data_IF_710728012021
#
_entry.id   IF_710728012021
#
_cell.length_a   1.000
_cell.length_b   1.000
_cell.length_c   1.000
_cell.angle_alpha   90.00
_cell.angle_beta   90.00
_cell.angle_gamma   90.00
#
_symmetry.space_group_name_H-M   'P 1'
#
loop_
_entity.id
_entity.type
_entity.pdbx_description
1 polymer ?
#
# COMPACT_ATOMS: atom_id res chain seq x y z
N UNK A 1 52.45 33.30 -34.55
CA UNK A 1 53.34 33.81 -33.09
C UNK A 1 51.87 33.90 -32.22
N UNK A 2 52.60 33.52 -30.67
CA UNK A 2 52.24 33.31 -29.48
C UNK A 2 51.82 31.66 -29.45
N UNK A 3 52.93 30.91 -28.73
CA UNK A 3 53.01 29.91 -27.73
C UNK A 3 52.45 30.03 -26.10
N UNK A 4 51.87 29.24 -25.97
CA UNK A 4 51.96 29.56 -23.88
C UNK A 4 51.18 27.93 -24.13
N UNK A 5 52.28 26.82 -23.90
CA UNK A 5 53.31 26.87 -21.99
C UNK A 5 52.33 25.77 -21.44
N UNK A 6 52.88 24.50 -21.46
CA UNK A 6 51.67 23.49 -20.18
C UNK A 6 52.06 23.16 -19.34
N UNK A 7 51.68 23.77 -17.95
CA UNK A 7 52.33 23.20 -17.14
C UNK A 7 52.52 21.68 -16.59
N UNK A 8 53.09 20.81 -16.30
CA UNK A 8 53.00 19.87 -16.00
C UNK A 8 53.07 19.59 -14.14
N UNK A 9 51.78 19.43 -13.75
CA UNK A 9 52.50 19.15 -12.70
C UNK A 9 53.15 17.61 -11.87
N UNK A 10 53.57 17.75 -10.66
CA UNK A 10 55.05 16.74 -10.75
C UNK A 10 54.20 15.43 -9.62
N UNK A 11 54.70 14.57 -10.27
CA UNK A 11 54.44 13.04 -9.96
C UNK A 11 54.93 12.58 -8.35
N UNK A 12 53.83 11.73 -7.37
CA UNK A 12 54.00 11.44 -6.21
C UNK A 12 55.02 10.21 -6.37
N UNK A 13 56.26 10.13 -5.20
CA UNK A 13 56.80 9.11 -5.18
C UNK A 13 55.84 8.10 -4.01
N UNK A 14 56.16 6.93 -4.39
CA UNK A 14 55.41 5.87 -3.01
C UNK A 14 55.82 5.87 -1.75
N UNK A 15 55.14 5.80 -1.10
CA UNK A 15 55.17 5.32 0.38
C UNK A 15 54.22 5.17 1.41
N UNK A 16 54.36 3.29 1.65
CA UNK A 16 53.63 2.82 2.78
C UNK A 16 52.11 2.26 2.90
N UNK A 17 51.87 1.01 2.40
CA UNK A 17 51.12 0.45 3.03
C UNK A 17 50.53 0.75 4.27
N UNK A 18 49.26 0.94 4.37
CA UNK A 18 48.23 1.02 5.80
C UNK A 18 46.92 0.08 5.66
N UNK A 19 47.05 -1.19 6.68
CA UNK A 19 46.03 -1.65 6.86
C UNK A 19 44.51 -1.50 6.99
N UNK A 20 43.70 -1.92 5.85
CA UNK A 20 42.33 -1.11 6.29
C UNK A 20 41.08 -2.62 6.69
N UNK A 21 41.25 -2.70 8.29
CA UNK A 21 39.88 -3.51 8.51
C UNK A 21 40.09 -2.45 9.82
N UNK A 22 38.95 -1.82 10.11
CA UNK A 22 38.50 -1.57 11.78
C UNK A 22 36.80 -0.50 11.13
N UNK A 23 36.41 -1.51 11.90
CA UNK A 23 34.88 -0.21 11.25
C UNK A 23 34.61 0.62 12.18
N UNK A 24 33.77 2.27 11.40
CA UNK A 24 34.00 3.25 12.06
C UNK A 24 32.95 2.99 13.79
N UNK A 25 33.25 4.15 14.15
CA UNK A 25 32.56 4.61 15.85
C UNK A 25 30.78 5.36 15.45
N UNK A 26 29.80 4.97 16.15
CA UNK A 26 28.76 5.29 16.13
C UNK A 26 27.98 6.79 16.65
N UNK A 27 27.40 7.00 15.33
CA UNK A 27 27.20 8.25 15.42
C UNK A 27 26.04 8.99 16.13
N UNK A 28 26.17 10.35 17.04
CA UNK A 28 25.07 10.91 17.86
C UNK A 28 24.72 12.16 17.41
N UNK A 29 23.28 12.33 16.94
CA UNK A 29 23.09 13.89 16.95
C UNK A 29 22.97 14.77 17.74
N UNK A 30 23.81 16.02 17.86
CA UNK A 30 23.55 17.35 18.44
C UNK A 30 21.99 17.90 18.05
N UNK A 31 21.85 18.43 19.18
CA UNK A 31 20.94 19.30 19.39
C UNK A 31 21.03 20.47 18.99
N UNK A 32 20.48 20.76 17.86
CA UNK A 32 20.30 22.29 17.01
C UNK A 32 18.96 22.61 17.44
N UNK A 33 18.93 24.08 18.40
CA UNK A 33 18.23 25.30 18.85
C UNK A 33 17.58 25.91 17.39
N UNK A 34 16.92 26.00 16.81
CA UNK A 34 16.28 26.91 15.86
C UNK A 34 15.61 28.44 16.80
N UNK A 35 15.86 29.58 16.87
CA UNK A 35 15.59 30.52 17.30
C UNK A 35 14.16 31.01 16.35
N UNK A 36 13.45 31.51 16.52
CA UNK A 36 11.92 31.92 16.10
C UNK A 36 11.85 33.25 15.82
N UNK A 37 12.04 34.12 14.84
CA UNK A 37 11.51 35.13 14.16
C UNK A 37 10.43 35.08 13.69
N UNK A 38 9.18 35.96 13.68
CA UNK A 38 7.95 36.06 13.51
C UNK A 38 8.34 37.17 12.37
N UNK A 39 7.39 37.04 11.73
CA UNK A 39 7.01 37.93 10.29
C UNK A 39 5.54 38.33 10.38
N UNK A 40 5.07 38.85 10.24
CA UNK A 40 3.35 39.28 10.15
C UNK A 40 2.27 38.72 9.27
N UNK A 41 1.26 38.47 8.86
CA UNK A 41 0.55 38.00 7.77
C UNK A 41 0.39 38.94 7.18
N UNK A 42 0.56 38.11 5.95
CA UNK A 42 -0.12 38.97 4.76
C UNK A 42 -1.84 38.82 4.34
N UNK A 43 -1.87 40.03 3.31
CA UNK A 43 -3.52 40.43 3.78
C UNK A 43 -4.38 39.80 2.32
N UNK A 44 -5.40 39.24 2.34
CA UNK A 44 -6.22 37.93 1.96
C UNK A 44 -6.45 38.91 0.71
N UNK A 45 -5.90 38.42 -0.58
CA UNK A 45 -6.53 38.48 -1.78
C UNK A 45 -7.65 36.70 -2.24
N UNK A 46 -8.79 37.09 -2.96
CA UNK A 46 -9.14 36.00 -3.04
C UNK A 46 -8.59 35.45 -4.33
N UNK A 47 -7.40 34.32 -4.40
CA UNK A 47 -6.79 33.61 -5.15
C UNK A 47 -7.97 32.53 -5.79
N UNK A 48 -8.27 32.00 -6.85
CA UNK A 48 -9.07 31.44 -7.23
C UNK A 48 -7.95 30.48 -7.22
N UNK A 49 -9.02 29.00 -6.38
CA UNK A 49 -8.33 27.84 -5.99
C UNK A 49 -7.42 27.23 -6.95
N UNK A 50 -6.49 26.71 -6.97
CA UNK A 50 -6.26 25.58 -7.70
C UNK A 50 -6.84 24.32 -7.77
N UNK A 51 -5.93 23.36 -9.18
CA UNK A 51 -6.81 22.44 -9.44
C UNK A 51 -5.99 21.12 -8.43
N UNK A 52 -4.49 21.76 -7.89
CA UNK A 52 -4.26 21.08 -6.79
C UNK A 52 -4.78 21.23 -5.41
N UNK A 53 -5.36 22.30 -4.97
CA UNK A 53 -5.83 22.71 -4.03
C UNK A 53 -7.49 21.43 -3.52
N UNK A 54 -7.75 21.42 -4.57
CA UNK A 54 -9.19 20.92 -4.68
C UNK A 54 -8.79 19.28 -4.81
N UNK A 55 -7.79 19.16 -5.12
CA UNK A 55 -7.43 17.46 -4.71
C UNK A 55 -6.59 17.15 -3.48
N UNK A 56 -6.25 18.05 -3.13
CA UNK A 56 -6.08 17.79 -1.82
C UNK A 56 -7.38 18.10 -0.65
N UNK A 57 -7.80 18.92 -1.17
CA UNK A 57 -9.70 18.78 -0.44
C UNK A 57 -10.15 17.33 -0.30
N UNK A 58 -10.15 16.63 -1.69
CA UNK A 58 -10.81 15.40 -1.24
C UNK A 58 -10.20 14.26 -0.80
N UNK A 59 -8.93 14.08 0.16
CA UNK A 59 -8.12 12.98 0.45
C UNK A 59 -8.45 13.00 2.04
N UNK A 60 -9.09 12.10 2.02
CA UNK A 60 -9.58 11.92 3.42
C UNK A 60 -8.33 10.89 4.61
N UNK A 61 -7.94 11.84 5.20
CA UNK A 61 -7.09 10.96 6.11
C UNK A 61 -7.54 11.00 7.89
N UNK A 62 -8.50 11.28 8.35
CA UNK A 62 -8.62 11.42 9.89
C UNK A 62 -10.30 10.98 9.87
N UNK A 63 -10.38 9.75 10.80
CA UNK A 63 -11.92 9.06 10.59
C UNK A 63 -12.08 8.86 12.02
N UNK A 64 -13.68 9.03 12.29
CA UNK A 64 -14.43 9.11 13.76
C UNK A 64 -15.43 8.57 13.53
N UNK A 65 -15.20 7.31 14.48
CA UNK A 65 -16.45 6.39 14.34
C UNK A 65 -17.77 6.77 15.75
N UNK A 66 -19.32 7.01 15.35
CA UNK A 66 -20.17 6.95 16.09
C UNK A 66 -21.10 5.71 15.76
N UNK A 67 -21.89 5.77 16.99
CA UNK A 67 -22.41 4.08 17.08
C UNK A 67 -23.93 4.70 17.42
N UNK A 68 -24.97 4.90 17.08
CA UNK A 68 -26.27 4.57 17.99
C UNK A 68 -27.19 3.71 18.11
N UNK A 69 -27.59 3.35 19.55
CA UNK A 69 -27.50 2.01 20.16
C UNK A 69 -29.55 2.51 20.22
N UNK A 70 -29.92 1.15 20.16
CA UNK A 70 -31.45 1.20 20.60
C UNK A 70 -31.79 0.56 21.32
N UNK A 71 -32.26 0.99 22.80
CA UNK A 71 -32.80 0.43 24.29
C UNK A 71 -34.20 0.08 24.20
N UNK A 72 -34.15 -1.16 24.11
CA UNK A 72 -35.43 -1.94 24.49
C UNK A 72 -35.23 -2.43 25.88
N UNK A 73 -36.65 -2.77 25.77
CA UNK A 73 -37.15 -2.84 27.14
C UNK A 73 -36.65 -4.68 28.07
N UNK A 74 -36.19 -5.42 26.81
CA UNK A 74 -35.55 -6.80 27.42
C UNK A 74 -34.31 -6.97 26.39
N UNK A 75 -33.75 -5.82 25.35
CA UNK A 75 -32.34 -6.42 24.41
C UNK A 75 -32.00 -4.89 24.04
N UNK A 76 -30.66 -5.03 24.10
CA UNK A 76 -29.88 -3.94 23.62
C UNK A 76 -29.58 -3.87 22.37
N UNK A 77 -30.23 -3.36 20.85
CA UNK A 77 -30.11 -3.55 19.48
C UNK A 77 -29.21 -2.42 19.38
N UNK A 78 -28.31 -2.52 18.17
CA UNK A 78 -27.36 -1.78 17.55
C UNK A 78 -27.63 -1.20 15.99
N UNK A 79 -27.85 -0.09 15.53
CA UNK A 79 -28.44 0.37 14.81
C UNK A 79 -27.79 0.88 13.73
N UNK A 80 -26.88 2.11 13.63
CA UNK A 80 -26.18 2.33 13.02
C UNK A 80 -24.50 2.45 13.12
N UNK A 81 -23.99 2.36 12.48
CA UNK A 81 -22.80 3.37 12.60
C UNK A 81 -22.72 4.25 11.57
N UNK A 82 -21.83 5.55 11.83
CA UNK A 82 -21.89 7.00 11.15
C UNK A 82 -19.37 6.79 11.35
N UNK A 83 -19.38 6.79 9.87
CA UNK A 83 -18.12 7.34 9.97
C UNK A 83 -18.05 8.29 9.50
N UNK A 84 -17.17 9.53 10.01
CA UNK A 84 -17.23 10.76 9.65
C UNK A 84 -15.45 11.18 9.04
N UNK A 85 -15.29 11.27 8.00
CA UNK A 85 -14.00 11.15 7.46
C UNK A 85 -13.61 13.10 6.81
N UNK A 86 -12.47 13.02 7.78
CA UNK A 86 -12.04 14.70 7.51
C UNK A 86 -10.60 14.22 6.77
N UNK A 87 -10.62 15.71 5.79
CA UNK A 87 -8.73 16.16 4.57
C UNK A 87 -8.45 16.71 6.30
N UNK A 88 -6.77 16.70 6.03
CA UNK A 88 -5.77 17.27 6.91
C UNK A 88 -6.08 18.10 7.64
N UNK A 89 -7.09 19.31 6.77
CA UNK A 89 -7.04 20.93 7.16
C UNK A 89 -8.74 20.83 8.15
N UNK A 90 -9.14 19.90 8.20
CA UNK A 90 -10.47 19.46 8.89
C UNK A 90 -11.22 20.78 8.30
N UNK A 91 -11.13 21.25 7.19
CA UNK A 91 -12.38 21.87 5.91
C UNK A 91 -13.27 21.17 5.55
N UNK A 92 -13.36 19.88 4.81
CA UNK A 92 -14.42 19.31 4.18
C UNK A 92 -14.17 17.71 5.46
N UNK A 93 -15.78 17.61 4.84
CA UNK A 93 -15.66 16.40 5.61
C UNK A 93 -16.78 15.09 5.09
N UNK A 94 -16.82 14.24 5.20
CA UNK A 94 -17.45 12.99 4.02
C UNK A 94 -17.97 12.34 5.42
N UNK A 95 -19.07 11.71 5.49
CA UNK A 95 -20.31 10.78 6.13
C UNK A 95 -20.35 9.14 4.95
N UNK A 96 -20.19 8.40 6.09
CA UNK A 96 -20.20 6.94 5.90
C UNK A 96 -21.28 6.44 6.57
N UNK A 97 -22.30 5.67 6.30
CA UNK A 97 -23.56 5.09 7.39
C UNK A 97 -22.91 3.59 7.04
N UNK A 98 -23.30 2.81 8.22
CA UNK A 98 -23.34 1.41 8.36
C UNK A 98 -24.79 0.86 8.98
N UNK A 99 -24.99 -0.21 8.35
CA UNK A 99 -26.82 -0.23 8.64
C UNK A 99 -25.81 -1.69 9.73
N UNK A 100 -26.73 -1.82 10.75
CA UNK A 100 -26.28 -2.67 11.87
C UNK A 100 -27.73 -3.73 12.35
N UNK A 101 -28.73 -3.40 11.60
CA UNK A 101 -30.06 -4.07 11.99
C UNK A 101 -29.91 -5.50 11.36
N UNK A 102 -29.51 -5.81 10.07
CA UNK A 102 -29.37 -7.23 9.20
C UNK A 102 -28.00 -7.90 10.07
N UNK A 103 -28.23 -9.32 10.54
CA UNK A 103 -26.38 -9.53 11.15
C UNK A 103 -26.03 -9.95 9.89
N UNK A 104 -26.38 -10.94 8.72
CA UNK A 104 -25.94 -11.17 7.76
C UNK A 104 -25.21 -10.79 6.70
N UNK A 105 -25.56 -9.12 6.43
CA UNK A 105 -25.52 -8.79 5.27
C UNK A 105 -24.57 -7.11 5.84
N UNK A 106 -23.80 -6.96 4.99
CA UNK A 106 -22.99 -5.58 5.31
C UNK A 106 -23.84 -4.87 4.12
N UNK A 107 -24.42 -3.51 4.34
CA UNK A 107 -25.23 -2.64 3.87
C UNK A 107 -24.33 -0.87 4.96
N UNK A 108 -23.46 -0.66 3.63
CA UNK A 108 -22.78 0.87 3.29
C UNK A 108 -23.75 1.33 2.70
N UNK A 109 -23.86 2.64 3.13
CA UNK A 109 -24.35 3.66 2.72
C UNK A 109 -23.13 5.29 2.62
N UNK A 110 -22.53 5.63 1.46
CA UNK A 110 -21.64 6.55 1.28
C UNK A 110 -22.56 8.28 1.21
N UNK A 111 -22.34 9.02 1.68
CA UNK A 111 -22.73 10.18 1.79
C UNK A 111 -22.04 11.01 0.66
N UNK A 112 -22.51 11.38 -0.60
CA UNK A 112 -21.75 12.47 -1.58
C UNK A 112 -21.49 13.52 -0.74
N UNK A 113 -22.17 14.17 -0.25
CA UNK A 113 -22.36 15.30 0.73
C UNK A 113 -21.03 15.82 1.12
N UNK A 114 -20.45 16.96 0.58
CA UNK A 114 -18.98 17.31 1.41
C UNK A 114 -19.88 18.56 2.56
N UNK A 115 -19.59 18.32 3.59
CA UNK A 115 -19.57 18.84 4.74
C UNK A 115 -18.52 19.76 5.05
N UNK A 116 -19.37 21.13 5.66
CA UNK A 116 -18.29 22.01 6.32
C UNK A 116 -17.89 21.77 7.93
N UNK A 117 -17.53 21.85 8.57
CA UNK A 117 -17.00 21.74 9.98
C UNK A 117 -18.61 22.08 11.03
N UNK A 118 -19.29 23.18 10.65
CA UNK A 118 -20.32 23.53 10.66
C UNK A 118 -21.50 22.39 10.64
N UNK A 119 -21.41 22.30 9.66
CA UNK A 119 -22.79 20.99 9.05
C UNK A 119 -22.14 19.86 9.22
N UNK A 120 -20.95 19.06 9.88
CA UNK A 120 -21.34 17.92 10.06
C UNK A 120 -21.26 17.95 11.54
N UNK A 121 -20.94 19.25 12.06
CA UNK A 121 -21.45 18.83 13.72
C UNK A 121 -23.26 19.08 13.90
N UNK A 122 -23.57 20.13 12.97
CA UNK A 122 -25.08 19.88 13.18
C UNK A 122 -26.06 18.95 12.67
N UNK A 123 -25.52 18.11 11.70
CA UNK A 123 -25.88 16.46 11.37
C UNK A 123 -25.59 15.76 12.62
N UNK A 124 -24.47 15.57 13.11
CA UNK A 124 -24.01 14.60 14.35
C UNK A 124 -25.17 15.22 15.50
N UNK A 125 -25.60 16.37 15.84
CA UNK A 125 -26.37 16.97 16.70
C UNK A 125 -27.72 16.56 16.48
N UNK A 126 -28.03 16.26 15.04
CA UNK A 126 -29.32 15.84 14.82
C UNK A 126 -29.78 14.53 14.60
N UNK A 127 -28.91 13.72 14.67
CA UNK A 127 -28.42 12.32 14.98
C UNK A 127 -28.70 12.04 16.37
N UNK A 128 -27.97 12.94 16.89
CA UNK A 128 -28.29 12.27 18.47
C UNK A 128 -29.21 12.70 19.10
N UNK A 129 -30.19 13.68 18.68
CA UNK A 129 -30.81 14.57 19.63
C UNK A 129 -32.37 13.20 18.84
N UNK A 130 -32.77 12.84 17.49
CA UNK A 130 -33.55 11.39 17.47
C UNK A 130 -33.26 10.18 17.96
N UNK A 131 -31.93 10.05 18.34
CA UNK A 131 -31.83 8.99 19.41
C UNK A 131 -31.40 8.68 20.83
N UNK A 132 -31.62 10.30 21.48
CA UNK A 132 -31.75 10.69 22.96
C UNK A 132 -32.74 9.36 23.63
N UNK A 133 -33.83 8.71 23.43
CA UNK A 133 -35.26 7.85 23.39
C UNK A 133 -34.29 7.15 23.69
N UNK A 134 -33.35 6.43 22.70
CA UNK A 134 -32.40 5.12 22.57
C UNK A 134 -31.32 5.05 22.83
N UNK A 135 -30.71 6.02 23.98
CA UNK A 135 -29.21 6.05 24.43
C UNK A 135 -27.99 7.20 23.56
N UNK A 136 -28.82 7.56 22.74
CA UNK A 136 -28.05 9.17 21.73
C UNK A 136 -27.19 8.56 20.84
N UNK A 137 -26.13 9.42 20.26
CA UNK A 137 -25.32 8.78 19.41
C UNK A 137 -23.50 9.04 20.24
N UNK A 138 -22.97 7.80 20.38
CA UNK A 138 -21.67 7.58 20.80
C UNK A 138 -20.35 7.75 20.45
N UNK A 139 -20.09 8.10 20.46
CA UNK A 139 -17.92 8.18 20.19
C UNK A 139 -17.26 6.58 20.39
N UNK A 140 -17.01 5.82 19.53
CA UNK A 140 -16.35 4.73 19.54
C UNK A 140 -14.94 4.65 18.91
N UNK A 141 -14.89 5.62 18.53
CA UNK A 141 -13.50 5.66 17.84
C UNK A 141 -13.21 6.89 17.41
N UNK A 142 -12.08 7.30 18.26
CA UNK A 142 -11.74 8.72 18.19
C UNK A 142 -10.77 9.65 17.08
N UNK A 143 -10.17 8.59 16.86
CA UNK A 143 -9.75 8.81 15.72
C UNK A 143 -8.90 7.66 14.85
N UNK A 144 -9.09 7.25 13.66
CA UNK A 144 -8.80 6.20 12.84
C UNK A 144 -8.02 7.18 11.79
N UNK A 145 -7.33 6.32 10.91
CA UNK A 145 -6.27 7.25 9.84
C UNK A 145 -6.56 6.34 8.23
N UNK A 146 -7.53 5.15 8.69
CA UNK A 146 -7.98 4.53 7.07
C UNK A 146 -8.62 3.50 7.61
N UNK A 147 -10.13 3.14 6.38
CA UNK A 147 -10.37 2.02 6.71
C UNK A 147 -9.76 0.79 6.22
N UNK A 148 -9.27 0.36 6.78
CA UNK A 148 -8.34 -0.85 5.81
C UNK A 148 -9.34 -2.13 4.79
N UNK A 149 -10.93 -2.13 5.62
CA UNK A 149 -11.94 -2.86 4.95
C UNK A 149 -12.56 -3.40 6.24
N UNK A 150 -13.78 -4.50 5.44
CA UNK A 150 -14.94 -4.92 6.00
C UNK A 150 -14.14 -6.76 5.82
N UNK A 151 -14.59 -7.34 7.17
CA UNK A 151 -14.46 -8.80 6.59
C UNK A 151 -15.14 -9.22 7.88
N UNK A 152 -16.05 -10.86 6.81
CA UNK A 152 -16.82 -11.43 7.60
C UNK A 152 -16.12 -12.84 7.90
N UNK A 153 -16.16 -13.31 9.83
CA UNK A 153 -15.55 -14.42 9.90
C UNK A 153 -16.48 -15.49 9.67
N UNK A 154 -17.21 -16.54 10.68
CA UNK A 154 -18.17 -16.89 10.82
C UNK A 154 -19.72 -16.75 10.65
N UNK A 155 -19.88 -15.69 11.70
CA UNK A 155 -21.57 -14.87 11.76
C UNK A 155 -21.37 -13.70 11.66
N UNK A 156 -20.38 -12.89 11.85
CA UNK A 156 -20.82 -11.49 12.43
C UNK A 156 -19.75 -11.02 10.85
N UNK A 157 -19.65 -9.66 10.46
CA UNK A 157 -18.67 -8.73 10.16
C UNK A 157 -17.87 -7.65 11.11
N UNK A 158 -16.64 -7.63 10.23
CA UNK A 158 -16.11 -6.66 11.52
C UNK A 158 -15.37 -5.59 10.51
N UNK A 159 -15.07 -4.22 10.89
CA UNK A 159 -14.58 -2.94 10.21
C UNK A 159 -13.31 -3.29 10.89
N UNK A 160 -12.30 -3.03 9.96
CA UNK A 160 -10.75 -3.06 10.36
C UNK A 160 -10.87 -1.47 10.00
N UNK A 161 -9.82 -1.12 10.86
CA UNK A 161 -8.48 0.66 11.17
C UNK A 161 -8.11 0.48 11.52
N UNK A 162 -7.27 1.51 10.81
CA UNK A 162 -5.81 1.70 11.24
C UNK A 162 -6.06 2.99 12.54
N UNK A 163 -5.40 2.85 13.40
CA UNK A 163 -6.25 3.19 14.73
C UNK A 163 -4.09 4.19 14.67
N UNK A 164 -3.21 4.10 14.22
CA UNK A 164 -1.69 4.71 14.49
C UNK A 164 -0.90 4.02 13.41
N UNK A 165 -0.06 4.83 12.98
CA UNK A 165 0.44 5.21 11.69
C UNK A 165 2.04 6.05 11.67
N UNK A 166 3.05 6.08 11.06
CA UNK A 166 4.09 6.66 11.48
C UNK A 166 4.74 6.27 10.05
N UNK A 167 5.47 8.02 9.59
CA UNK A 167 6.04 8.31 8.70
C UNK A 167 7.36 7.63 8.12
N UNK A 168 7.08 6.04 7.34
CA UNK A 168 8.56 5.35 7.06
C UNK A 168 9.96 5.67 5.92
N UNK A 169 9.12 6.73 4.91
CA UNK A 169 9.41 7.44 3.77
C UNK A 169 8.58 8.82 3.51
N UNK A 170 9.54 9.90 2.57
CA UNK A 170 8.94 10.71 1.71
C UNK A 170 9.73 10.77 0.22
N UNK A 171 8.81 10.36 -0.66
CA UNK A 171 9.34 9.79 -1.72
C UNK A 171 8.74 11.14 -2.91
N UNK A 172 9.37 11.70 -3.39
CA UNK A 172 9.01 12.92 -4.26
C UNK A 172 7.77 13.76 -4.31
N UNK A 173 7.71 13.96 -2.87
CA UNK A 173 6.84 14.74 -2.40
C UNK A 173 5.28 13.96 -1.23
N UNK A 174 5.27 12.57 -1.57
CA UNK A 174 4.65 12.34 -0.54
C UNK A 174 5.23 11.37 0.43
N UNK A 175 4.02 11.38 1.35
CA UNK A 175 4.92 10.45 2.46
C UNK A 175 4.05 8.79 1.98
N UNK A 176 5.10 7.93 2.52
CA UNK A 176 4.60 6.76 3.08
C UNK A 176 4.76 6.14 4.05
N UNK A 177 3.59 5.66 5.05
CA UNK A 177 3.17 5.37 5.99
C UNK A 177 3.26 3.97 6.38
N UNK A 178 3.91 3.60 7.84
CA UNK A 178 3.46 2.23 8.03
C UNK A 178 2.31 2.50 9.43
N UNK A 179 1.86 1.34 9.40
CA UNK A 179 0.48 0.79 10.17
C UNK A 179 1.55 0.09 11.68
N UNK A 180 0.81 0.89 12.17
CA UNK A 180 1.85 0.91 13.39
C UNK A 180 0.84 0.01 14.82
N UNK A 181 -0.69 0.39 14.16
CA UNK A 181 -1.91 -0.10 15.55
C UNK A 181 -3.17 -0.39 14.66
N UNK A 182 -3.58 -1.13 14.91
CA UNK A 182 -5.21 -1.55 14.08
C UNK A 182 -6.15 -2.16 15.21
N UNK A 183 -7.60 -1.40 15.02
CA UNK A 183 -8.62 -2.01 15.72
C UNK A 183 -9.69 -2.51 15.06
N UNK A 184 -10.33 -3.81 15.45
CA UNK A 184 -11.40 -4.25 14.76
C UNK A 184 -12.86 -3.95 15.69
N UNK A 185 -13.10 -3.95 14.71
CA UNK A 185 -14.65 -3.66 15.61
C UNK A 185 -16.11 -4.21 14.91
N UNK A 186 -17.02 -5.10 15.59
CA UNK A 186 -17.83 -6.61 15.42
C UNK A 186 -19.01 -5.63 14.69
N UNK A 187 -19.49 -5.11 13.33
CA UNK A 187 -20.51 -4.60 12.81
C UNK A 187 -22.08 -5.30 13.62
N UNK A 188 -21.59 -6.97 13.49
CA UNK A 188 -23.09 -7.22 14.07
C UNK A 188 -23.63 -6.96 15.58
N UNK A 189 -24.17 -7.94 16.15
CA UNK A 189 -24.08 -7.73 17.55
C UNK A 189 -23.12 -8.02 18.46
N UNK A 190 -22.67 -7.76 19.26
CA UNK A 190 -21.49 -7.87 20.04
C UNK A 190 -22.32 -9.45 20.93
N UNK A 191 -22.15 -10.76 20.27
CA UNK A 191 -22.29 -11.51 21.31
C UNK A 191 -20.86 -11.52 21.65
N UNK A 192 -20.72 -12.08 22.95
CA UNK A 192 -19.46 -12.20 23.61
C UNK A 192 -18.32 -13.40 23.18
N UNK A 193 -17.62 -12.83 22.34
CA UNK A 193 -16.67 -14.11 21.65
C UNK A 193 -16.04 -14.64 22.55
N UNK A 194 -16.44 -15.98 22.59
CA UNK A 194 -15.94 -17.24 23.43
C UNK A 194 -14.06 -16.96 23.02
N UNK A 195 -13.57 -16.91 24.17
CA UNK A 195 -12.13 -17.39 24.13
C UNK A 195 -11.72 -18.47 23.30
N UNK A 196 -12.37 -19.64 23.27
CA UNK A 196 -11.98 -20.93 22.33
C UNK A 196 -12.53 -20.78 21.02
N UNK A 197 -14.02 -20.21 20.57
CA UNK A 197 -14.51 -19.99 19.54
C UNK A 197 -13.43 -20.01 18.49
N UNK A 198 -13.85 -20.98 17.43
CA UNK A 198 -13.09 -21.00 15.87
C UNK A 198 -12.60 -19.80 15.06
N UNK A 199 -13.71 -18.54 16.14
CA UNK A 199 -14.04 -16.61 15.70
C UNK A 199 -12.50 -16.12 16.30
N UNK A 200 -12.47 -16.76 17.38
CA UNK A 200 -11.39 -16.19 18.01
C UNK A 200 -9.95 -16.75 17.17
N UNK A 201 -10.29 -17.64 16.95
CA UNK A 201 -8.65 -18.09 15.87
C UNK A 201 -8.67 -17.09 14.75
N UNK A 202 -9.50 -16.61 13.94
CA UNK A 202 -9.46 -15.96 12.88
C UNK A 202 -9.05 -14.15 12.92
N UNK A 203 -9.70 -13.97 14.16
CA UNK A 203 -9.22 -12.44 14.51
C UNK A 203 -7.96 -12.34 14.98
N UNK A 204 -7.15 -13.20 15.53
CA UNK A 204 -5.99 -12.77 15.50
C UNK A 204 -4.64 -12.45 14.27
N UNK A 205 -5.10 -12.21 13.15
CA UNK A 205 -4.27 -11.84 12.50
C UNK A 205 -3.39 -10.23 12.68
N UNK A 206 -2.53 -9.98 12.62
CA UNK A 206 -1.31 -8.86 13.15
C UNK A 206 -1.60 -8.61 11.71
N UNK A 207 -2.09 -6.98 11.48
CA UNK A 207 -1.79 -6.52 10.48
C UNK A 207 -0.48 -5.17 10.89
N UNK A 208 0.48 -5.37 11.72
CA UNK A 208 1.00 -4.07 12.30
C UNK A 208 2.22 -4.42 11.53
N UNK A 209 2.51 -5.55 11.11
CA UNK A 209 3.98 -6.07 10.29
C UNK A 209 4.06 -5.80 9.21
N UNK A 210 4.95 -4.97 8.86
CA UNK A 210 5.07 -4.63 7.17
C UNK A 210 3.96 -4.44 6.17
N UNK A 211 2.92 -3.81 6.62
CA UNK A 211 1.97 -2.77 6.21
C UNK A 211 2.22 -1.47 5.66
N UNK A 212 2.28 -0.92 4.40
CA UNK A 212 2.43 -0.14 4.46
C UNK A 212 1.48 0.88 3.51
N UNK A 213 1.58 2.07 3.15
CA UNK A 213 -0.11 2.97 2.44
C UNK A 213 0.44 4.15 1.97
N UNK A 214 0.29 4.97 1.12
CA UNK A 214 0.17 6.22 0.59
C UNK A 214 -1.30 6.67 1.20
N UNK A 215 -1.07 7.81 1.01
CA UNK A 215 -2.56 8.80 1.49
C UNK A 215 -2.67 9.63 -0.47
N UNK A 216 -1.76 9.90 -1.18
CA UNK A 216 -1.47 10.72 -1.93
C UNK A 216 -0.78 10.08 -3.45
N UNK A 217 0.07 9.30 -2.60
CA UNK A 217 0.55 7.93 -3.83
C UNK A 217 0.06 6.71 -3.99
N UNK A 218 -0.17 6.26 -5.34
CA UNK A 218 -0.18 4.50 -5.39
C UNK A 218 1.35 4.03 -5.43
N UNK A 219 0.89 3.55 -4.27
CA UNK A 219 2.30 2.35 -3.37
C UNK A 219 1.92 1.30 -4.52
N UNK A 220 0.57 0.75 -5.19
CA UNK A 220 0.53 -0.76 -5.37
C UNK A 220 1.03 -0.52 -6.81
N UNK A 221 1.53 0.37 -7.94
CA UNK A 221 2.55 0.26 -8.92
C UNK A 221 3.81 0.56 -9.15
N UNK A 222 4.39 0.09 -9.61
CA UNK A 222 5.49 0.72 -10.20
C UNK A 222 5.60 2.27 -10.50
N UNK A 223 6.91 2.88 -9.90
CA UNK A 223 7.12 4.52 -10.73
C UNK A 223 6.95 4.59 -11.69
N UNK A 224 7.73 3.69 -12.60
CA UNK A 224 7.52 3.74 -14.12
C UNK A 224 5.74 3.48 -14.71
N UNK A 225 5.08 2.65 -14.33
CA UNK A 225 3.77 3.20 -14.34
C UNK A 225 2.92 3.94 -13.66
N UNK A 226 3.10 4.87 -13.24
CA UNK A 226 2.63 5.99 -11.96
C UNK A 226 2.99 7.04 -12.79
N UNK A 227 3.82 7.08 -13.46
CA UNK A 227 4.25 8.64 -14.45
C UNK A 227 4.25 8.31 -16.04
N UNK A 228 3.90 6.78 -16.54
CA UNK A 228 3.52 7.07 -17.94
C UNK A 228 2.02 6.37 -18.23
N UNK A 229 1.22 6.47 -17.23
CA UNK A 229 -0.53 6.69 -17.14
C UNK A 229 -0.48 7.88 -17.81
N UNK A 230 -1.47 7.85 -19.04
CA UNK A 230 -2.45 8.39 -19.35
C UNK A 230 -3.10 9.34 -18.25
N UNK A 231 -3.07 11.20 -17.89
CA UNK A 231 -3.40 11.59 -17.21
C UNK A 231 -5.02 11.56 -18.03
N UNK A 232 -5.95 11.56 -16.42
CA UNK A 232 -7.37 11.17 -16.69
C UNK A 232 -8.20 12.64 -17.75
N UNK A 233 -8.40 12.04 -18.92
CA UNK A 233 -8.80 12.80 -19.99
C UNK A 233 -10.35 12.98 -19.60
N UNK A 234 -10.94 14.33 -19.74
CA UNK A 234 -12.13 14.24 -18.67
C UNK A 234 -13.17 13.60 -20.01
N UNK A 235 -12.72 12.95 -21.40
CA UNK A 235 -13.26 12.30 -22.31
C UNK A 235 -13.21 10.61 -22.63
N UNK A 236 -12.58 10.22 -21.56
CA UNK A 236 -13.13 9.01 -21.50
C UNK A 236 -13.51 8.29 -20.39
N UNK A 237 -14.55 8.68 -19.75
CA UNK A 237 -16.01 8.44 -19.64
C UNK A 237 -16.75 8.19 -20.63
N UNK A 238 -16.67 7.53 -21.77
CA UNK A 238 -17.66 7.54 -22.85
C UNK A 238 -17.14 6.36 -23.62
N UNK A 239 -15.67 6.19 -24.02
CA UNK A 239 -15.45 5.16 -25.14
C UNK A 239 -15.43 4.04 -24.73
N UNK A 240 -15.84 2.58 -25.02
CA UNK A 240 -15.88 1.30 -24.19
C UNK A 240 -15.42 0.80 -25.98
N UNK A 241 -13.85 1.05 -25.97
CA UNK A 241 -13.03 0.15 -26.86
C UNK A 241 -11.84 -0.88 -25.69
N UNK A 242 -12.31 -1.96 -25.83
CA UNK A 242 -12.03 -2.98 -25.14
C UNK A 242 -10.17 -3.21 -25.07
N UNK A 243 -9.56 -2.35 -25.22
CA UNK A 243 -8.21 -2.39 -24.73
C UNK A 243 -7.98 -2.52 -23.31
N UNK A 244 -7.85 -3.73 -22.97
CA UNK A 244 -6.91 -4.62 -21.70
C UNK A 244 -6.67 -3.35 -20.49
N UNK A 245 -7.11 -2.65 -20.50
CA UNK A 245 -6.68 -2.15 -18.64
C UNK A 245 -7.90 -2.28 -18.32
N UNK A 246 -7.64 -2.62 -17.27
CA UNK A 246 -8.89 -2.81 -16.25
C UNK A 246 -8.85 -1.48 -15.81
N UNK A 247 -10.23 -1.16 -15.76
CA UNK A 247 -10.33 0.72 -15.12
C UNK A 247 -10.25 0.15 -13.44
N UNK A 248 -9.33 0.05 -13.01
CA UNK A 248 -9.39 -0.42 -11.23
C UNK A 248 -8.20 0.79 -11.48
N UNK A 249 -8.24 2.03 -10.51
CA UNK A 249 -6.85 3.20 -10.30
C UNK A 249 -5.79 2.11 -9.75
N UNK A 250 -5.63 1.01 -9.14
CA UNK A 250 -4.43 0.44 -8.76
C UNK A 250 -4.67 -0.65 -9.39
N UNK A 251 -3.46 -1.25 -8.90
CA UNK A 251 -2.59 -2.90 -8.99
C UNK A 251 -3.83 -3.76 -8.12
N UNK A 252 -4.31 -4.88 -8.65
CA UNK A 252 -5.53 -5.13 -8.11
C UNK A 252 -4.10 -6.72 -7.23
N UNK A 253 -2.93 -7.18 -7.86
CA UNK A 253 -2.17 -7.96 -7.31
C UNK A 253 -1.37 -7.77 -6.19
N UNK A 254 -1.30 -6.22 -5.90
CA UNK A 254 -0.37 -5.40 -4.73
C UNK A 254 -1.27 -5.09 -3.84
N UNK A 255 -2.01 -4.75 -4.03
CA UNK A 255 -3.59 -4.30 -3.27
C UNK A 255 -4.20 -5.40 -1.89
N UNK A 256 -3.48 -5.67 -0.38
CA UNK A 256 -3.58 -6.48 -0.15
C UNK A 256 -5.29 -6.35 0.78
N UNK A 257 -5.16 -5.62 0.43
CA UNK A 257 -6.73 -5.15 1.12
C UNK A 257 -7.77 -5.11 0.09
N UNK A 258 -7.65 -5.90 -1.03
CA UNK A 258 -8.66 -5.39 -2.46
C UNK A 258 -9.88 -6.26 -1.94
N UNK A 259 -9.55 -7.57 -1.16
CA UNK A 259 -10.75 -8.03 -0.85
C UNK A 259 -11.65 -7.86 0.42
N UNK A 260 -10.98 -6.96 1.07
CA UNK A 260 -11.90 -6.49 1.98
C UNK A 260 -12.26 -5.25 1.93
N UNK A 261 -12.25 -4.54 0.84
CA UNK A 261 -12.46 -3.20 1.20
C UNK A 261 -13.82 -3.51 -0.22
N UNK A 262 -13.56 -4.50 -1.49
CA UNK A 262 -14.49 -5.19 -2.06
C UNK A 262 -15.50 -5.46 -1.42
N UNK A 263 -15.88 -5.81 -0.50
CA UNK A 263 -17.14 -6.49 0.57
C UNK A 263 -18.22 -4.98 0.86
N UNK A 264 -17.57 -3.82 0.76
CA UNK A 264 -18.09 -2.56 0.94
C UNK A 264 -18.49 -1.60 0.05
N UNK A 265 -17.48 -1.76 -1.21
CA UNK A 265 -17.17 -1.05 -2.28
C UNK A 265 -17.14 -1.60 -3.39
N UNK A 266 -18.06 -1.89 -4.17
CA UNK A 266 -18.30 -2.14 -5.41
C UNK A 266 -17.72 -1.76 -6.42
N UNK A 267 -17.59 -0.28 -6.31
CA UNK A 267 -17.33 0.68 -7.83
C UNK A 267 -16.09 1.46 -6.76
N UNK A 268 -14.59 0.85 -7.33
CA UNK A 268 -13.52 1.65 -6.91
C UNK A 268 -13.26 2.98 -7.63
N UNK A 269 -14.01 2.89 -8.74
CA UNK A 269 -13.91 4.46 -9.82
C UNK A 269 -14.57 5.41 -8.93
N UNK A 270 -15.93 5.32 -8.45
CA UNK A 270 -16.73 6.36 -8.11
C UNK A 270 -16.49 6.78 -5.90
N UNK A 271 -15.93 5.53 -5.66
CA UNK A 271 -15.72 5.77 -3.88
C UNK A 271 -14.26 5.89 -3.96
N UNK A 272 -13.26 6.20 -4.50
CA UNK A 272 -12.00 6.57 -4.46
C UNK A 272 -11.27 7.47 -2.89
N UNK A 273 -12.51 8.26 -2.61
CA UNK A 273 -11.93 9.00 -1.07
C UNK A 273 -12.18 8.13 -0.06
N UNK A 274 -13.17 7.33 -0.20
CA UNK A 274 -12.76 6.01 1.34
C UNK A 274 -11.56 4.83 0.86
N UNK A 275 -11.65 4.91 -0.13
CA UNK A 275 -10.29 3.22 -0.58
C UNK A 275 -8.66 3.86 0.44
N UNK A 276 -8.24 3.13 1.07
CA UNK A 276 -6.73 2.86 1.05
C UNK A 276 -6.05 2.52 0.08
N UNK A 277 -5.47 2.11 -1.03
CA UNK A 277 -4.76 0.73 -1.18
C UNK A 277 -3.76 0.21 0.02
N UNK A 278 -3.40 -0.94 0.42
CA UNK A 278 -2.27 -1.55 1.54
C UNK A 278 -1.76 -2.33 0.52
N UNK A 279 -0.48 -2.50 0.71
CA UNK A 279 0.93 -3.23 -0.02
C UNK A 279 1.27 -3.91 1.81
N UNK A 280 2.16 -5.05 0.97
CA UNK A 280 2.36 -5.40 2.27
C UNK A 280 4.08 -6.31 1.89
N UNK A 281 5.22 -5.78 2.74
CA UNK A 281 6.21 -5.59 2.75
C UNK A 281 7.57 -6.60 2.25
N UNK A 282 6.45 -7.74 2.73
CA UNK A 282 6.84 -8.76 2.74
C UNK A 282 6.30 -10.03 2.03
N UNK A 283 6.98 -10.41 0.82
CA UNK A 283 6.47 -11.94 0.32
C UNK A 283 6.85 -12.75 0.30
N UNK A 284 6.58 -13.97 0.61
CA UNK A 284 6.55 -15.46 0.79
C UNK A 284 6.65 -16.35 -0.56
N UNK A 285 7.77 -17.20 -0.64
CA UNK A 285 8.34 -17.93 -2.06
C UNK A 285 7.44 -17.77 -3.22
N UNK A 286 6.37 -18.08 -2.77
CA UNK A 286 4.99 -18.61 -3.78
C UNK A 286 4.18 -17.26 -4.21
N UNK A 287 4.63 -16.57 -3.88
CA UNK A 287 3.80 -14.82 -3.77
C UNK A 287 4.84 -13.65 -5.13
N UNK A 288 4.19 -13.76 -6.08
CA UNK A 288 5.05 -12.59 -7.03
C UNK A 288 5.47 -11.45 -6.14
N UNK A 289 6.85 -10.76 -6.01
CA UNK A 289 7.11 -9.82 -5.31
C UNK A 289 8.11 -8.74 -6.58
N UNK A 290 7.43 -7.34 -6.44
CA UNK A 290 8.19 -6.49 -6.73
C UNK A 290 9.40 -5.46 -5.89
N UNK A 291 10.28 -5.83 -5.98
CA UNK A 291 11.37 -4.89 -5.19
C UNK A 291 11.74 -3.91 -6.22
N UNK A 292 11.09 -2.84 -5.80
CA UNK A 292 11.35 -1.64 -6.36
C UNK A 292 12.64 -0.30 -5.77
N UNK A 293 13.43 -0.22 -6.26
CA UNK A 293 14.67 0.67 -5.63
C UNK A 293 14.44 2.50 -6.49
N UNK A 294 13.51 2.54 -5.55
CA UNK A 294 14.21 4.93 -6.36
C UNK A 294 15.17 5.67 -5.63
N UNK A 295 15.28 6.34 -6.97
CA UNK A 295 16.49 7.11 -5.77
C UNK A 295 15.97 8.90 -6.28
N UNK A 296 15.66 9.36 -5.30
CA UNK A 296 15.32 10.46 -5.03
C UNK A 296 15.98 11.35 -4.69
N UNK A 297 16.12 12.90 -4.82
CA UNK A 297 16.32 13.93 -3.95
C UNK A 297 15.15 14.96 -3.99
N UNK A 298 14.95 15.44 -2.45
CA UNK A 298 13.65 16.31 -2.49
C UNK A 298 13.84 17.55 -3.19
N UNK A 299 14.88 18.41 -2.98
CA UNK A 299 15.15 19.75 -4.16
C UNK A 299 14.89 19.52 -4.97
N UNK A 300 15.51 18.21 -5.80
CA UNK A 300 16.25 18.84 -7.37
C UNK A 300 14.90 17.04 -8.16
N UNK A 301 14.32 16.35 -7.54
CA UNK A 301 13.58 14.97 -8.28
C UNK A 301 12.31 15.25 -7.79
N UNK A 302 11.97 16.47 -7.02
CA UNK A 302 10.29 16.14 -6.87
C UNK A 302 9.62 15.58 -8.41
N UNK A 303 8.43 14.57 -7.30
CA UNK A 303 7.63 13.80 -8.59
C UNK A 303 6.62 15.19 -9.54
N UNK A 304 6.55 16.18 -9.42
CA UNK A 304 6.11 17.41 -9.74
C UNK A 304 6.81 18.33 -10.36
N UNK A 305 6.43 19.02 -11.74
CA UNK A 305 7.00 20.30 -11.87
C UNK A 305 5.73 21.74 -11.54
N UNK A 306 6.25 22.43 -11.97
CA UNK A 306 5.55 23.76 -11.62
C UNK A 306 3.95 23.52 -12.56
N UNK A 307 4.50 23.03 -13.56
CA UNK A 307 3.52 22.90 -14.50
C UNK A 307 2.47 21.52 -14.36
N UNK A 308 2.68 20.41 -13.92
CA UNK A 308 2.81 19.45 -14.02
C UNK A 308 2.95 18.23 -12.88
N UNK A 309 1.71 17.29 -12.10
CA UNK A 309 1.91 16.42 -11.49
C UNK A 309 2.49 15.40 -12.66
N UNK A 310 3.48 14.59 -11.70
CA UNK A 310 4.36 13.57 -12.17
C UNK A 310 5.01 13.66 -13.52
N UNK A 311 5.42 15.03 -14.06
CA UNK A 311 6.18 15.41 -14.93
C UNK A 311 7.68 16.25 -14.83
N UNK A 312 8.77 15.40 -13.34
CA UNK A 312 10.05 15.79 -13.46
C UNK A 312 10.48 14.71 -13.93
N UNK A 313 11.21 14.53 -15.11
CA UNK A 313 11.72 13.25 -15.38
C UNK A 313 13.23 13.14 -14.54
N UNK A 314 13.30 13.73 -13.48
CA UNK A 314 14.94 13.25 -12.57
C UNK A 314 14.75 12.54 -11.61
N UNK A 315 14.18 11.73 -12.07
CA UNK A 315 14.58 9.95 -10.94
C UNK A 315 15.19 9.36 -11.47
N UNK A 316 15.27 8.34 -10.51
CA UNK A 316 15.39 6.79 -11.27
C UNK A 316 14.91 5.87 -10.81
N UNK A 317 14.22 4.61 -11.03
CA UNK A 317 13.52 3.64 -10.61
C UNK A 317 14.11 2.53 -10.90
N UNK A 318 14.28 1.46 -10.60
CA UNK A 318 14.99 -0.02 -10.89
C UNK A 318 14.00 -1.15 -10.30
N UNK A 319 13.71 -1.72 -11.10
CA UNK A 319 12.17 -2.49 -10.75
C UNK A 319 12.81 -4.20 -10.89
N UNK A 320 12.95 -4.99 -9.75
CA UNK A 320 12.99 -6.08 -9.91
C UNK A 320 11.76 -7.46 -9.59
N UNK A 321 11.81 -8.20 -10.21
CA UNK A 321 10.29 -9.02 -9.97
C UNK A 321 11.17 -10.22 -9.33
N UNK A 322 10.53 -11.44 -8.69
CA UNK A 322 10.93 -12.50 -7.70
C UNK A 322 9.66 -13.28 -7.23
N UNK A 323 9.39 -14.14 -8.22
CA UNK A 323 8.28 -15.22 -8.13
C UNK A 323 8.48 -16.60 -8.16
N UNK A 324 7.76 -17.54 -7.83
CA UNK A 324 7.54 -19.03 -7.74
C UNK A 324 7.95 -19.09 -9.93
N UNK A 325 8.41 -19.89 -9.71
CA UNK A 325 8.71 -20.96 -11.37
C UNK A 325 7.04 -21.19 -12.18
N UNK A 326 7.20 -20.28 -13.16
CA UNK A 326 5.95 -20.17 -13.46
C UNK A 326 5.63 -21.51 -14.87
N UNK A 327 5.60 -22.59 -13.66
CA UNK A 327 4.79 -23.74 -14.41
C UNK A 327 3.31 -23.94 -13.76
N UNK A 328 2.79 -24.64 -14.50
CA UNK A 328 1.66 -25.18 -13.74
C UNK A 328 1.62 -25.83 -11.97
N UNK A 329 0.87 -25.30 -10.94
CA UNK A 329 0.53 -25.78 -9.94
C UNK A 329 0.50 -27.24 -9.80
N UNK A 330 -0.10 -27.80 -10.66
CA UNK A 330 -0.16 -29.49 -10.59
C UNK A 330 1.05 -30.12 -10.75
N UNK A 331 2.15 -30.08 -9.41
CA UNK A 331 3.45 -30.93 -9.65
C UNK A 331 3.25 -32.48 -9.15
N UNK A 332 3.58 -33.38 -10.74
CA UNK A 332 3.34 -34.39 -10.44
C UNK A 332 4.70 -35.31 -10.32
N UNK A 333 5.76 -34.99 -9.10
CA UNK A 333 6.40 -36.25 -8.90
C UNK A 333 6.48 -37.67 -8.69
N UNK A 334 6.80 -38.29 -8.99
CA UNK A 334 6.92 -39.89 -8.91
C UNK A 334 7.21 -40.71 -7.92
N UNK A 335 7.93 -39.38 -6.98
CA UNK A 335 8.52 -39.41 -5.66
C UNK A 335 7.63 -38.76 -4.52
N UNK A 336 6.70 -38.28 -4.95
CA UNK A 336 5.40 -38.07 -3.25
C UNK A 336 5.22 -39.72 -2.76
N UNK A 337 5.38 -40.64 -3.07
CA UNK A 337 5.49 -41.50 -2.04
C UNK A 337 6.90 -41.25 -1.67
N UNK A 338 7.31 -41.32 -0.21
CA UNK A 338 8.40 -41.32 0.55
C UNK A 338 8.69 -42.72 1.10
N UNK A 339 8.94 -43.57 0.44
CA UNK A 339 8.80 -45.04 0.56
C UNK A 339 9.19 -45.91 -0.75
N UNK A 340 9.86 -45.08 -1.80
CA UNK A 340 11.17 -45.86 -2.59
C UNK A 340 12.05 -45.70 -2.20
N UNK A 341 13.17 -46.94 -1.72
CA UNK A 341 14.20 -46.52 -1.46
C UNK A 341 15.45 -46.11 -2.44
N UNK A 342 16.34 -45.52 -2.08
CA UNK A 342 17.53 -44.92 -3.13
C UNK A 342 18.11 -45.59 -3.80
N UNK A 343 18.05 -46.11 -4.96
CA UNK A 343 18.60 -47.00 -6.32
C UNK A 343 20.71 -46.84 -5.81
N UNK A 344 20.96 -48.25 -5.45
CA UNK A 344 22.42 -48.31 -4.80
C UNK A 344 23.40 -47.70 -5.72
N UNK A 345 24.35 -47.34 -5.09
CA UNK A 345 25.54 -46.15 -5.90
C UNK A 345 26.49 -47.17 -6.47
N UNK A 346 26.60 -47.05 -7.97
CA UNK A 346 27.92 -47.82 -8.62
C UNK A 346 28.76 -45.97 -9.09
N UNK A 347 29.72 -47.04 -8.65
CA UNK A 347 30.80 -45.46 -8.48
C UNK A 347 31.40 -45.46 -10.13
N UNK A 348 31.32 -44.23 -10.61
CA UNK A 348 32.21 -43.88 -11.84
C UNK A 348 31.15 -42.21 -11.61
N UNK A 349 32.49 -41.00 -11.76
CA UNK A 349 32.25 -39.88 -11.43
C UNK A 349 30.86 -38.74 -12.05
N UNK A 350 30.39 -38.08 -11.01
CA UNK A 350 29.96 -36.59 -11.16
C UNK A 350 28.95 -36.74 -10.12
N UNK A 351 29.05 -35.60 -9.54
CA UNK A 351 28.59 -34.82 -9.01
C UNK A 351 27.89 -33.60 -9.11
N UNK A 352 26.97 -34.51 -9.94
CA UNK A 352 25.87 -33.02 -10.36
C UNK A 352 24.75 -33.52 -11.16
N UNK A 353 23.69 -34.31 -10.17
CA UNK A 353 22.72 -34.74 -10.30
C UNK A 353 21.59 -34.37 -9.38
N UNK A 354 21.76 -33.10 -8.93
CA UNK A 354 20.14 -32.62 -7.78
C UNK A 354 19.98 -31.58 -9.08
N UNK A 355 19.73 -31.87 -10.14
CA UNK A 355 18.61 -31.37 -11.21
C UNK A 355 17.57 -31.19 -10.82
N UNK A 356 16.73 -29.99 -9.74
CA UNK A 356 16.12 -30.04 -9.77
C UNK A 356 14.81 -30.21 -10.86
N UNK A 357 13.94 -31.35 -11.07
CA UNK A 357 12.92 -31.33 -11.74
C UNK A 357 12.13 -30.10 -12.94
N UNK A 358 11.88 -29.12 -12.09
CA UNK A 358 11.34 -27.93 -12.14
C UNK A 358 12.82 -27.06 -13.15
N UNK A 359 13.72 -27.19 -12.67
CA UNK A 359 14.81 -26.47 -14.16
C UNK A 359 15.16 -26.97 -15.34
N UNK A 360 14.74 -28.48 -15.22
CA UNK A 360 14.87 -28.83 -16.83
C UNK A 360 13.50 -27.88 -17.54
N UNK A 361 12.30 -28.22 -16.80
CA UNK A 361 10.99 -27.96 -17.58
C UNK A 361 11.02 -26.57 -17.41
N UNK A 362 11.14 -25.31 -16.69
CA UNK A 362 11.53 -24.51 -17.18
C UNK A 362 12.61 -23.97 -18.20
N UNK A 363 13.88 -24.13 -18.71
CA UNK A 363 14.43 -24.19 -19.69
C UNK A 363 13.74 -24.60 -20.69
N UNK A 364 13.29 -26.14 -20.66
CA UNK A 364 12.45 -26.42 -22.09
C UNK A 364 11.43 -25.55 -22.19
N UNK A 365 10.19 -24.63 -21.21
CA UNK A 365 9.37 -23.71 -21.74
C UNK A 365 9.81 -22.75 -22.34
N UNK A 366 10.39 -21.98 -21.75
CA UNK A 366 12.10 -20.92 -22.08
C UNK A 366 12.57 -21.18 -23.64
N UNK A 367 12.72 -22.15 -24.05
CA UNK A 367 13.26 -22.94 -25.22
C UNK A 367 12.15 -22.73 -26.93
N UNK A 368 11.11 -23.22 -26.43
CA UNK A 368 9.70 -23.14 -26.57
C UNK A 368 9.05 -21.86 -27.01
N UNK A 369 8.90 -21.11 -25.98
CA UNK A 369 8.76 -19.94 -26.26
C UNK A 369 9.56 -18.78 -27.22
N UNK A 370 10.69 -19.14 -27.30
CA UNK A 370 11.73 -18.47 -27.91
C UNK A 370 11.81 -18.83 -29.18
N UNK A 371 10.96 -19.48 -29.95
CA UNK A 371 10.85 -19.55 -31.27
C UNK A 371 9.55 -18.89 -31.76
N UNK A 372 8.63 -18.59 -31.67
CA UNK A 372 7.71 -17.75 -31.04
C UNK A 372 8.00 -16.13 -31.40
N UNK A 373 9.06 -15.56 -30.30
CA UNK A 373 9.27 -14.20 -29.63
C UNK A 373 10.24 -13.65 -30.67
N UNK A 374 9.76 -12.43 -31.19
CA UNK A 374 10.94 -11.59 -31.78
C UNK A 374 12.43 -11.31 -30.98
N UNK A 375 13.34 -11.48 -31.96
CA UNK A 375 14.80 -11.51 -31.48
C UNK A 375 14.92 -10.32 -30.34
N UNK A 376 14.68 -9.24 -30.42
CA UNK A 376 14.22 -8.36 -29.11
C UNK A 376 13.54 -8.11 -28.13
N UNK A 377 12.74 -9.06 -27.92
CA UNK A 377 12.11 -9.56 -27.26
C UNK A 377 11.93 -11.55 -26.70
N UNK A 378 13.25 -12.01 -27.17
CA UNK A 378 13.96 -13.04 -26.28
C UNK A 378 13.53 -13.36 -24.70
N UNK A 379 13.54 -14.50 -24.34
CA UNK A 379 13.74 -14.25 -23.10
C UNK A 379 15.14 -15.08 -22.63
N UNK A 380 15.73 -14.11 -22.26
CA UNK A 380 17.21 -14.44 -21.78
C UNK A 380 16.80 -15.45 -20.42
N UNK A 381 17.19 -17.37 -20.30
CA UNK A 381 17.64 -17.81 -18.98
C UNK A 381 18.93 -17.64 -18.75
N UNK A 382 19.39 -17.37 -17.28
CA UNK A 382 20.65 -17.55 -17.06
C UNK A 382 21.00 -18.96 -15.53
N UNK A 383 21.17 -19.90 -15.75
CA UNK A 383 21.49 -20.46 -14.55
C UNK A 383 22.63 -19.86 -14.02
N UNK A 384 22.42 -19.56 -12.54
CA UNK A 384 23.89 -19.50 -11.44
C UNK A 384 23.95 -19.75 -10.37
N UNK A 385 24.92 -20.59 -10.45
CA UNK A 385 25.01 -20.81 -8.63
C UNK A 385 25.99 -20.31 -8.13
N UNK A 386 25.11 -19.84 -6.75
CA UNK A 386 25.13 -18.83 -6.22
C UNK A 386 26.67 -18.84 -5.25
N UNK A 387 26.58 -20.43 -5.21
CA UNK A 387 27.78 -21.11 -4.36
C UNK A 387 29.44 -20.97 -4.74
N UNK A 388 29.40 -20.38 -5.83
CA UNK A 388 30.86 -20.50 -6.24
C UNK A 388 30.77 -19.02 -6.21
N UNK A 389 30.09 -17.95 -6.35
CA UNK A 389 30.15 -16.84 -5.76
C UNK A 389 30.03 -15.80 -4.40
N UNK A 390 30.03 -17.04 -3.28
CA UNK A 390 30.47 -16.74 -1.65
C UNK A 390 31.86 -16.48 -1.65
N UNK A 391 33.14 -15.88 -1.96
CA UNK A 391 34.19 -15.28 -1.37
C UNK A 391 34.65 -14.04 -0.31
#
# INVERSE_FOLDING_TARGET
>A
MSSASIETLPIPTPNKRVDVDAPPPPYTPGKIRAKSVKSPPPSIMEESLDDGDLQQQRVLNKFTLYETKTVGLKHRSYTRYYIVGSNQSDTGFRVLKIDRTSPKELSVIVDDTLYTKQEVVELLRMIEYGNVSSGGLNQVVTAAWGIIGFIRFTETYYISLITKKSVVALIGGHYIYHIDETELLPIGQPSKLEKNSEEARYVNVDLTKNFYFSYTYDITHTLQHNMTRPLPTAEDSGSGDGSRDSGMPYNEMFMWNHYLLKNAFTNFKNESDWILPIISGFGYVANDVETEQIVSEMSTTSFHTQDRLFGNPRYTSYVQHRGSIPLNWSQWSQDNSTMSPKPPISRTSLAFHVSSILLGELSGAIDYLNQFLPEGKSIEYIAWDMSRASK
#
